data_IF_336536382551
#
_entry.id   IF_336536382551
#
_cell.length_a   1.000
_cell.length_b   1.000
_cell.length_c   1.000
_cell.angle_alpha   90.00
_cell.angle_beta   90.00
_cell.angle_gamma   90.00
#
_symmetry.space_group_name_H-M   'P 1'
#
loop_
_entity.id
_entity.type
_entity.pdbx_description
1 polymer ?
#
# COMPACT_ATOMS: atom_id res chain seq x y z
N UNK A 1 25.17 13.73 24.88
CA UNK A 1 24.15 15.12 24.46
C UNK A 1 24.15 15.65 23.17
N UNK A 2 22.85 16.00 22.64
CA UNK A 2 22.41 16.95 21.13
C UNK A 2 21.05 15.41 21.16
N UNK A 3 20.20 15.42 21.85
CA UNK A 3 18.50 14.69 21.22
C UNK A 3 17.52 15.78 22.10
N UNK A 4 17.54 16.96 21.09
CA UNK A 4 15.71 17.87 21.16
C UNK A 4 16.05 18.41 20.20
N UNK A 5 15.20 18.52 19.26
CA UNK A 5 14.91 19.51 18.30
C UNK A 5 13.87 18.25 16.59
N UNK A 6 12.96 17.82 17.53
CA UNK A 6 11.51 17.79 16.00
C UNK A 6 10.79 17.33 16.70
N UNK A 7 9.89 18.17 17.37
CA UNK A 7 8.50 18.53 17.55
C UNK A 7 8.19 19.85 17.81
N UNK A 8 7.45 20.36 16.26
CA UNK A 8 6.87 21.16 16.27
C UNK A 8 5.82 21.09 14.79
N UNK A 9 5.04 20.65 14.93
CA UNK A 9 3.96 20.76 13.44
C UNK A 9 2.82 21.93 14.54
N UNK A 10 2.91 23.34 13.88
CA UNK A 10 2.12 24.19 14.34
C UNK A 10 0.34 23.75 14.21
N UNK A 11 -0.54 23.40 15.06
CA UNK A 11 -1.89 23.25 14.54
C UNK A 11 -2.26 25.06 14.57
N UNK A 12 -2.76 25.56 13.40
CA UNK A 12 -3.41 26.80 13.29
C UNK A 12 -4.78 26.34 13.28
N UNK A 13 -4.99 27.19 14.30
CA UNK A 13 -6.54 27.27 14.94
C UNK A 13 -7.50 28.22 13.71
N UNK A 14 -8.29 27.66 13.35
CA UNK A 14 -9.62 27.91 12.23
C UNK A 14 -10.08 28.84 13.13
N UNK A 15 -10.51 30.46 12.86
CA UNK A 15 -11.22 31.41 13.55
C UNK A 15 -12.77 31.31 13.17
N UNK A 16 -13.12 31.52 14.46
CA UNK A 16 -14.78 30.99 14.74
C UNK A 16 -15.38 32.20 13.61
N UNK A 17 -16.20 31.81 12.38
CA UNK A 17 -17.12 32.82 11.34
C UNK A 17 -18.18 33.04 12.28
N UNK A 18 -18.81 34.04 12.96
CA UNK A 18 -19.79 33.96 13.84
C UNK A 18 -21.14 34.32 13.03
N UNK A 19 -21.85 33.56 12.56
CA UNK A 19 -23.13 33.82 11.91
C UNK A 19 -24.06 35.02 12.31
N UNK A 20 -24.22 36.17 11.76
CA UNK A 20 -25.36 37.02 12.16
C UNK A 20 -26.57 36.52 11.75
N UNK A 21 -27.59 36.02 12.74
CA UNK A 21 -28.87 35.69 12.47
C UNK A 21 -30.14 36.87 12.92
N UNK A 22 -30.44 37.59 11.77
CA UNK A 22 -31.22 38.64 11.53
C UNK A 22 -31.64 39.42 10.51
N UNK A 23 -32.81 38.80 9.40
CA UNK A 23 -33.75 39.15 9.25
C UNK A 23 -34.78 38.42 8.80
N UNK A 24 -36.31 39.26 8.77
CA UNK A 24 -37.66 38.17 8.70
C UNK A 24 -38.26 38.41 7.61
N UNK A 25 -39.02 37.15 6.90
CA UNK A 25 -40.15 37.94 6.00
C UNK A 25 -39.47 38.20 4.52
N UNK A 26 -40.63 36.75 3.97
CA UNK A 26 -41.49 37.31 2.81
C UNK A 26 -42.04 35.53 2.70
N UNK A 27 -43.50 35.55 2.64
CA UNK A 27 -44.42 34.34 2.27
C UNK A 27 -44.64 34.65 0.96
N UNK A 28 -44.42 33.67 0.68
CA UNK A 28 -44.81 33.12 -0.81
C UNK A 28 -45.75 31.95 -0.94
N UNK A 29 -46.96 32.04 -1.83
CA UNK A 29 -47.79 30.96 -1.32
C UNK A 29 -47.40 29.43 -1.97
N UNK A 30 -48.76 28.82 -2.01
CA UNK A 30 -48.45 27.15 -2.21
C UNK A 30 -48.73 27.16 -3.57
N UNK A 31 -47.45 26.29 -4.51
CA UNK A 31 -47.74 25.78 -5.97
C UNK A 31 -47.91 24.30 -5.86
N UNK A 32 -48.83 23.77 -6.19
CA UNK A 32 -49.34 22.37 -6.10
C UNK A 32 -48.52 21.69 -7.20
N UNK A 33 -47.64 21.11 -6.78
CA UNK A 33 -46.23 20.50 -7.91
C UNK A 33 -47.15 18.81 -7.55
N UNK A 34 -47.89 18.34 -8.53
CA UNK A 34 -48.08 16.84 -8.55
C UNK A 34 -46.78 15.95 -8.56
N UNK A 35 -46.53 15.47 -7.67
CA UNK A 35 -45.34 14.20 -8.09
C UNK A 35 -45.77 12.87 -8.21
N UNK A 36 -45.40 12.65 -9.80
CA UNK A 36 -45.48 11.05 -10.03
C UNK A 36 -44.32 10.54 -8.65
N UNK A 37 -45.02 9.34 -8.96
CA UNK A 37 -43.87 8.17 -8.38
C UNK A 37 -42.39 7.89 -8.63
N UNK A 38 -41.62 8.51 -8.54
CA UNK A 38 -40.53 7.94 -9.10
C UNK A 38 -40.32 6.63 -8.86
N UNK A 39 -39.90 5.40 -9.62
CA UNK A 39 -39.31 4.41 -9.57
C UNK A 39 -38.74 3.82 -8.73
N UNK A 40 -38.44 3.04 -7.94
CA UNK A 40 -37.48 2.53 -7.15
C UNK A 40 -36.70 2.02 -7.54
N UNK A 41 -35.52 2.96 -8.06
CA UNK A 41 -33.77 1.83 -8.41
C UNK A 41 -33.23 1.36 -7.48
N UNK A 42 -33.39 0.19 -8.04
CA UNK A 42 -32.88 -1.06 -6.85
C UNK A 42 -30.92 -0.84 -7.30
N UNK A 43 -30.76 -0.69 -5.47
CA UNK A 43 -29.71 -0.31 -4.92
C UNK A 43 -29.33 -1.56 -5.97
N UNK A 44 -27.58 -0.87 -6.36
CA UNK A 44 -26.67 -2.31 -7.01
C UNK A 44 -26.73 -3.62 -5.87
N UNK A 45 -26.35 -4.78 -6.07
CA UNK A 45 -26.58 -5.75 -5.42
C UNK A 45 -24.90 -5.97 -4.86
N UNK A 46 -24.80 -6.16 -4.14
CA UNK A 46 -23.13 -6.48 -3.02
C UNK A 46 -22.74 -7.96 -4.01
N UNK A 47 -21.65 -7.60 -4.71
CA UNK A 47 -21.26 -8.52 -5.15
C UNK A 47 -21.02 -10.02 -3.99
N UNK A 48 -21.44 -11.58 -4.49
CA UNK A 48 -21.63 -12.46 -3.44
C UNK A 48 -20.40 -12.57 -2.84
N UNK A 49 -20.01 -12.35 -1.62
CA UNK A 49 -19.30 -12.65 -0.69
C UNK A 49 -18.79 -14.40 -0.93
N UNK A 50 -17.69 -14.41 -1.40
CA UNK A 50 -17.04 -16.08 -1.39
C UNK A 50 -16.12 -16.05 -0.20
N UNK A 51 -16.99 -17.05 0.48
CA UNK A 51 -16.51 -17.25 2.05
C UNK A 51 -14.90 -18.08 2.01
N UNK A 52 -14.37 -17.43 2.77
CA UNK A 52 -12.66 -17.82 2.53
C UNK A 52 -12.18 -18.07 3.78
N UNK A 53 -11.48 -19.22 3.79
CA UNK A 53 -10.57 -19.79 4.87
C UNK A 53 -9.05 -19.73 4.43
N UNK A 54 -8.55 -18.97 5.45
CA UNK A 54 -6.89 -18.94 5.58
C UNK A 54 -6.20 -20.59 6.00
N UNK A 55 -7.03 -21.15 6.11
CA UNK A 55 -7.09 -23.06 6.73
C UNK A 55 -6.19 -23.59 5.22
N UNK A 56 -6.73 -23.05 3.76
CA UNK A 56 -6.75 -23.19 2.53
C UNK A 56 -5.99 -22.80 1.51
N UNK A 57 -5.01 -20.81 2.37
CA UNK A 57 -5.16 -20.03 1.36
C UNK A 57 -2.81 -20.59 1.33
N UNK A 58 -2.60 -20.55 -0.04
CA UNK A 58 -0.60 -21.09 -0.44
C UNK A 58 -0.33 -19.59 0.35
N UNK A 59 -1.13 -18.33 0.61
CA UNK A 59 0.24 -17.35 1.15
C UNK A 59 -0.06 -17.28 2.56
N UNK A 60 -1.13 -18.50 3.76
CA UNK A 60 -1.21 -17.80 4.99
C UNK A 60 0.17 -17.87 5.89
N UNK A 61 1.12 -18.44 5.67
CA UNK A 61 2.52 -18.40 6.26
C UNK A 61 3.16 -16.73 6.26
N UNK A 62 2.47 -16.21 5.16
CA UNK A 62 3.16 -14.70 4.78
C UNK A 62 2.14 -13.72 5.54
N UNK A 63 0.85 -14.01 5.53
CA UNK A 63 -0.11 -12.70 5.86
C UNK A 63 -0.60 -13.35 8.02
N UNK A 64 -0.28 -14.57 8.01
CA UNK A 64 -0.49 -15.03 9.14
C UNK A 64 0.55 -15.62 10.05
N UNK A 65 0.30 -15.57 11.69
CA UNK A 65 1.08 -16.66 12.53
C UNK A 65 1.50 -17.80 12.05
N UNK A 66 2.59 -18.48 12.32
CA UNK A 66 3.17 -19.75 11.99
C UNK A 66 2.62 -20.23 13.46
N UNK A 67 1.97 -21.37 13.31
CA UNK A 67 2.06 -22.68 14.56
C UNK A 67 0.65 -22.10 15.69
N UNK A 68 -0.39 -21.83 14.55
CA UNK A 68 -1.84 -21.68 14.78
C UNK A 68 -2.78 -23.06 15.28
N UNK A 69 -3.19 -23.01 16.18
CA UNK A 69 -4.16 -24.57 16.46
C UNK A 69 -5.37 -23.89 15.46
N UNK A 70 -5.71 -25.38 15.15
CA UNK A 70 -7.05 -25.22 13.82
C UNK A 70 -8.05 -24.42 14.71
N UNK A 71 -8.01 -24.43 15.92
CA UNK A 71 -9.34 -23.36 16.60
C UNK A 71 -9.24 -22.25 16.47
N UNK A 72 -7.78 -21.78 16.61
CA UNK A 72 -7.33 -20.53 16.33
C UNK A 72 -7.87 -20.04 15.06
N UNK A 73 -7.54 -21.00 14.25
CA UNK A 73 -7.16 -20.29 12.76
C UNK A 73 -8.67 -20.58 12.19
N UNK A 74 -9.81 -21.33 12.59
CA UNK A 74 -10.83 -21.02 13.13
C UNK A 74 -11.63 -19.77 12.78
N UNK A 75 -11.43 -19.46 14.33
CA UNK A 75 -11.82 -18.46 15.00
C UNK A 75 -11.07 -16.51 13.88
N UNK A 76 -9.59 -17.10 13.49
CA UNK A 76 -9.38 -16.34 12.25
C UNK A 76 -9.85 -16.04 11.12
N UNK A 77 -10.52 -17.46 10.53
CA UNK A 77 -10.92 -17.62 9.22
C UNK A 77 -13.20 -16.77 9.65
N UNK A 78 -13.29 -17.00 10.50
CA UNK A 78 -14.13 -16.39 11.06
C UNK A 78 -14.95 -14.98 11.32
N UNK A 79 -13.59 -14.43 11.25
CA UNK A 79 -12.97 -12.99 11.11
C UNK A 79 -12.96 -12.50 10.07
N UNK A 80 -12.00 -13.32 9.28
CA UNK A 80 -11.65 -12.96 8.19
C UNK A 80 -12.72 -13.24 6.72
N UNK A 81 -13.93 -12.98 6.62
CA UNK A 81 -14.85 -13.62 6.07
C UNK A 81 -15.04 -13.45 4.56
N UNK A 82 -14.51 -12.17 4.14
CA UNK A 82 -15.38 -11.40 3.23
C UNK A 82 -13.78 -11.16 2.20
N UNK A 83 -13.63 -11.54 0.74
CA UNK A 83 -12.85 -10.74 -0.32
C UNK A 83 -13.33 -9.87 -1.29
N UNK A 84 -12.60 -8.72 -1.29
CA UNK A 84 -12.74 -7.96 -2.83
C UNK A 84 -12.28 -7.94 -3.13
N UNK A 85 -12.87 -7.80 -4.26
CA UNK A 85 -11.76 -7.16 -6.13
C UNK A 85 -11.49 -6.08 -6.16
N UNK A 86 -10.50 -5.80 -6.73
CA UNK A 86 -10.22 -4.52 -7.23
C UNK A 86 -9.41 -4.35 -8.28
N UNK A 87 -10.38 -3.61 -9.14
CA UNK A 87 -9.95 -3.93 -10.77
C UNK A 87 -8.97 -2.96 -10.88
N UNK A 88 -8.10 -3.08 -11.93
CA UNK A 88 -6.30 -2.32 -12.25
C UNK A 88 -6.66 -0.95 -12.36
N UNK A 89 -6.07 -0.32 -11.71
CA UNK A 89 -6.38 1.53 -11.79
C UNK A 89 -7.28 1.87 -10.89
N UNK A 90 -7.61 1.08 -10.04
CA UNK A 90 -9.17 1.59 -8.84
C UNK A 90 -8.75 1.35 -7.70
N UNK A 91 -8.55 2.30 -6.83
CA UNK A 91 -8.61 2.77 -5.32
C UNK A 91 -9.22 1.22 -4.46
N UNK A 92 -7.57 0.76 -3.78
CA UNK A 92 -8.88 0.11 -2.63
C UNK A 92 -9.30 0.69 -1.69
N UNK A 93 -8.73 1.62 -1.16
CA UNK A 93 -9.15 2.96 -0.33
C UNK A 93 -8.50 4.50 -0.78
N UNK A 94 -8.61 5.24 -0.18
CA UNK A 94 -7.89 6.83 -0.80
C UNK A 94 -8.40 7.78 0.77
N UNK A 95 -7.07 8.73 0.38
CA UNK A 95 -6.53 9.69 1.85
C UNK A 95 -7.96 9.96 2.09
N UNK A 96 -8.20 10.28 2.99
CA UNK A 96 -9.32 10.88 3.96
C UNK A 96 -10.63 10.01 4.23
N UNK A 97 -10.15 8.88 3.51
CA UNK A 97 -11.42 8.11 3.59
C UNK A 97 -11.59 7.19 4.77
N UNK A 98 -12.89 7.05 5.42
CA UNK A 98 -12.48 6.38 7.09
C UNK A 98 -11.90 5.08 7.26
N UNK A 99 -11.36 4.76 7.80
CA UNK A 99 -10.62 3.13 8.10
C UNK A 99 -11.61 2.49 8.73
N UNK A 100 -11.49 1.30 8.55
CA UNK A 100 -12.73 0.23 9.24
C UNK A 100 -11.23 -1.26 9.22
N UNK A 101 -10.32 -1.66 8.23
CA UNK A 101 -10.33 -2.69 8.29
C UNK A 101 -8.22 -2.16 7.49
N UNK A 102 -7.79 -3.41 7.90
CA UNK A 102 -6.89 -4.01 7.40
C UNK A 102 -7.31 -4.61 6.04
N UNK A 103 -6.34 -5.12 5.05
CA UNK A 103 -6.23 -5.79 3.93
C UNK A 103 -5.34 -6.26 3.85
N UNK A 104 -5.52 -8.25 3.84
CA UNK A 104 -4.43 -8.81 3.17
C UNK A 104 -4.45 -8.95 1.98
N UNK A 105 -3.41 -8.97 1.12
CA UNK A 105 -3.32 -8.84 -0.79
C UNK A 105 -2.77 -10.40 -0.35
N UNK A 106 -4.32 -10.66 -1.17
CA UNK A 106 -4.05 -12.35 -2.06
C UNK A 106 -3.72 -12.87 -3.27
N UNK A 107 -3.94 -11.58 -4.23
CA UNK A 107 -3.32 -11.26 -5.72
C UNK A 107 -3.01 -10.03 -6.43
N UNK A 108 -2.55 -9.95 -7.05
CA UNK A 108 -2.08 -8.74 -7.57
C UNK A 108 -1.09 -7.80 -6.71
N UNK A 109 -0.73 -6.92 -7.12
CA UNK A 109 -0.08 -5.81 -6.66
C UNK A 109 -0.33 -4.20 -7.05
N UNK A 110 -0.41 -3.69 -5.49
CA UNK A 110 -0.97 -2.43 -5.31
C UNK A 110 0.43 -1.63 -5.16
N UNK A 111 -0.05 -0.24 -5.33
CA UNK A 111 0.83 0.80 -4.96
C UNK A 111 0.67 2.20 -4.05
N UNK A 112 0.89 2.53 -2.69
CA UNK A 112 0.74 3.51 -2.02
C UNK A 112 1.12 4.83 -2.61
N UNK A 113 0.27 6.05 -2.53
CA UNK A 113 1.05 7.09 -2.79
C UNK A 113 0.26 7.98 -1.69
N UNK A 114 1.02 8.96 -1.96
CA UNK A 114 0.31 10.17 -0.67
C UNK A 114 0.15 11.89 -2.05
N UNK A 115 -0.68 12.06 -2.75
CA UNK A 115 -1.00 13.32 -3.21
C UNK A 115 -0.62 14.45 -2.37
N UNK A 116 0.41 15.09 -3.28
CA UNK A 116 0.49 16.50 -2.32
C UNK A 116 0.15 17.81 -2.96
N UNK A 117 0.08 18.76 -2.11
CA UNK A 117 -1.22 19.81 -2.15
C UNK A 117 -0.35 20.57 -3.53
N UNK A 118 0.30 20.24 -4.29
CA UNK A 118 0.97 20.85 -5.74
C UNK A 118 0.55 19.63 -6.76
N UNK A 119 -0.25 18.76 -5.99
CA UNK A 119 -0.87 17.62 -7.41
C UNK A 119 -0.31 16.41 -7.75
N UNK A 120 1.12 16.53 -7.37
CA UNK A 120 2.40 15.54 -7.32
C UNK A 120 2.06 14.30 -6.87
N UNK A 121 2.03 13.08 -7.48
CA UNK A 121 1.41 11.55 -6.59
C UNK A 121 2.91 11.56 -5.87
N UNK A 122 3.17 11.16 -5.08
CA UNK A 122 5.04 10.60 -4.44
C UNK A 122 4.00 9.14 -4.05
N UNK A 123 5.05 8.22 -5.06
CA UNK A 123 4.63 6.60 -4.26
C UNK A 123 5.49 6.44 -3.33
N UNK A 124 4.71 6.11 -2.36
CA UNK A 124 5.48 5.64 -0.94
C UNK A 124 5.76 3.96 -0.58
N UNK A 125 5.14 3.22 -1.78
CA UNK A 125 5.20 1.48 -1.96
C UNK A 125 4.51 0.80 -2.85
N UNK A 126 5.10 -0.32 -2.80
CA UNK A 126 4.79 -0.93 -3.72
C UNK A 126 4.14 -2.51 -2.60
N UNK A 127 3.28 -3.35 -2.78
CA UNK A 127 2.76 -4.10 -2.12
C UNK A 127 2.39 -5.43 -2.98
N UNK A 128 2.84 -6.48 -2.32
CA UNK A 128 2.34 -7.69 -3.27
C UNK A 128 1.41 -8.70 -2.63
N UNK A 129 1.12 -10.10 -3.13
CA UNK A 129 0.74 -11.13 -2.47
C UNK A 129 0.71 -11.46 -1.36
N UNK A 130 0.35 -11.62 -0.44
CA UNK A 130 0.93 -11.93 1.26
C UNK A 130 1.16 -10.93 1.98
N UNK A 131 1.28 -9.37 1.90
CA UNK A 131 1.51 -8.42 2.23
C UNK A 131 0.12 -7.44 3.25
N UNK A 132 0.29 -6.85 3.70
CA UNK A 132 -1.10 -6.20 4.37
C UNK A 132 -0.56 -5.05 3.96
N UNK A 133 -1.76 -4.07 4.09
CA UNK A 133 -2.28 -2.87 3.24
C UNK A 133 -3.18 -2.06 4.20
N UNK A 134 -3.04 -0.54 4.60
CA UNK A 134 -4.05 0.14 6.01
C UNK A 134 -3.28 0.49 6.86
N UNK A 135 -2.18 0.07 7.12
CA UNK A 135 -1.51 0.07 8.79
C UNK A 135 -1.91 1.72 8.93
N UNK A 136 -1.51 2.60 7.77
CA UNK A 136 -1.65 4.09 7.83
C UNK A 136 -2.95 4.68 8.80
N UNK A 137 -4.08 4.02 8.46
CA UNK A 137 -5.29 4.38 9.20
C UNK A 137 -5.88 4.18 10.74
N UNK A 138 -4.99 3.49 11.11
CA UNK A 138 -4.59 2.94 12.88
C UNK A 138 -4.23 4.43 13.66
N UNK A 139 -3.57 4.98 12.90
CA UNK A 139 -3.65 6.14 14.31
C UNK A 139 -4.77 7.20 13.88
N UNK A 140 -5.19 7.98 13.19
CA UNK A 140 -6.28 8.80 13.10
C UNK A 140 -7.53 8.45 12.48
N UNK A 141 -8.17 7.01 12.56
CA UNK A 141 -9.22 6.24 11.91
C UNK A 141 -9.31 6.96 10.60
N UNK A 142 -8.62 7.36 9.72
CA UNK A 142 -8.35 7.59 8.71
C UNK A 142 -7.42 7.66 7.95
N UNK A 143 -7.23 6.74 6.41
CA UNK A 143 -6.12 6.67 5.53
C UNK A 143 -5.57 8.11 4.97
N UNK A 144 -4.33 8.01 5.21
CA UNK A 144 -2.89 9.13 4.91
C UNK A 144 -2.59 8.94 3.63
N UNK A 145 -2.78 7.44 2.68
CA UNK A 145 -2.36 7.63 1.53
C UNK A 145 -4.10 7.16 0.73
N UNK A 146 -3.66 6.83 -0.52
CA UNK A 146 -3.74 6.29 -1.78
C UNK A 146 -3.38 4.48 -1.30
N UNK A 147 -4.42 3.72 -1.66
CA UNK A 147 -3.44 2.37 -2.21
C UNK A 147 -4.59 2.21 -3.35
N UNK A 148 -3.55 2.09 -4.52
CA UNK A 148 -3.89 2.06 -5.97
C UNK A 148 -3.76 0.54 -6.78
N UNK A 149 -4.48 -0.37 -7.21
CA UNK A 149 -4.15 -1.41 -7.59
C UNK A 149 -3.40 -1.54 -8.97
N UNK A 150 -2.44 -2.01 -9.17
CA UNK A 150 -1.83 -2.25 -10.62
C UNK A 150 -1.77 -2.93 -11.89
N UNK A 151 -3.35 -3.87 -11.14
CA UNK A 151 -3.72 -4.80 -11.83
C UNK A 151 -4.64 -5.26 -11.44
N UNK A 152 -5.59 -6.02 -11.73
CA UNK A 152 -6.67 -6.72 -11.41
C UNK A 152 -6.31 -7.65 -10.29
N UNK A 153 -6.98 -7.23 -8.90
CA UNK A 153 -6.10 -7.68 -7.16
C UNK A 153 -7.66 -8.44 -6.66
N UNK A 154 -6.91 -9.71 -5.58
CA UNK A 154 -7.99 -9.78 -4.53
C UNK A 154 -7.33 -9.46 -3.24
N UNK A 155 -8.49 -8.91 -2.53
CA UNK A 155 -7.86 -8.90 -1.27
C UNK A 155 -9.08 -9.40 -0.42
N UNK A 156 -8.23 -10.04 1.10
CA UNK A 156 -9.13 -10.09 1.94
C UNK A 156 -9.25 -9.14 2.85
N UNK A 157 -10.41 -8.78 3.55
CA UNK A 157 -11.12 -7.66 4.44
C UNK A 157 -10.80 -7.87 6.02
N UNK A 158 -10.11 -7.41 6.86
CA UNK A 158 -9.41 -7.93 7.98
C UNK A 158 -10.09 -6.74 8.71
N UNK A 159 -11.63 -6.48 9.17
CA UNK A 159 -12.18 -5.23 9.89
C UNK A 159 -11.15 -5.53 11.42
N UNK A 160 -10.71 -3.92 11.59
CA UNK A 160 -10.13 -3.42 12.40
C UNK A 160 -10.15 -3.70 13.86
N UNK A 161 -11.59 -4.03 14.24
CA UNK A 161 -12.03 -3.79 15.53
C UNK A 161 -12.06 -5.49 15.96
N UNK A 162 -12.08 -6.70 14.87
CA UNK A 162 -12.43 -7.60 15.18
C UNK A 162 -10.83 -8.60 15.26
N UNK A 163 -10.58 -7.88 14.26
CA UNK A 163 -9.12 -8.12 14.38
C UNK A 163 -8.16 -7.65 15.77
N UNK A 164 -8.92 -6.69 16.83
CA UNK A 164 -8.22 -6.14 17.95
C UNK A 164 -9.14 -7.06 19.20
N UNK A 165 -9.79 -7.23 19.16
CA UNK A 165 -10.53 -8.64 19.69
C UNK A 165 -9.99 -9.30 19.54
N UNK A 166 -9.76 -9.92 18.41
CA UNK A 166 -9.45 -11.68 18.22
C UNK A 166 -7.91 -11.67 18.73
N UNK A 167 -6.91 -10.40 18.55
CA UNK A 167 -5.93 -10.54 18.92
C UNK A 167 -5.23 -10.67 20.71
N UNK A 168 -6.12 -10.30 21.65
CA UNK A 168 -6.51 -9.86 22.97
C UNK A 168 -6.21 -11.13 23.32
N UNK A 169 -6.66 -12.53 23.07
CA UNK A 169 -7.67 -13.55 22.96
C UNK A 169 -6.61 -15.10 22.84
N UNK A 170 -6.15 -14.35 21.17
CA UNK A 170 -4.84 -14.90 20.44
C UNK A 170 -3.36 -14.27 20.62
N UNK A 171 -2.41 -14.58 21.11
CA UNK A 171 -1.35 -13.79 21.37
C UNK A 171 -0.28 -14.01 20.51
N UNK A 172 -0.23 -15.48 19.80
CA UNK A 172 0.08 -14.99 18.22
C UNK A 172 -0.14 -14.60 16.95
N UNK A 173 -1.18 -14.07 16.80
CA UNK A 173 -1.87 -13.33 16.45
C UNK A 173 -1.67 -11.38 16.63
N UNK A 174 -1.49 -11.43 18.01
CA UNK A 174 -0.97 -9.91 18.59
C UNK A 174 0.54 -10.24 17.88
N UNK A 175 1.18 -10.48 18.41
CA UNK A 175 2.88 -10.78 17.96
C UNK A 175 2.51 -10.74 16.32
N UNK A 176 2.80 -11.08 15.85
CA UNK A 176 2.52 -11.36 13.97
C UNK A 176 2.22 -9.77 14.07
N UNK A 177 0.85 -9.31 14.24
CA UNK A 177 0.43 -7.90 14.12
C UNK A 177 1.72 -7.09 14.33
N UNK A 178 2.45 -7.15 15.30
CA UNK A 178 3.36 -6.09 16.04
C UNK A 178 4.90 -6.39 15.01
N UNK A 179 5.08 -7.73 14.47
CA UNK A 179 5.57 -7.84 13.45
C UNK A 179 5.59 -7.04 12.38
N UNK A 180 4.34 -7.17 11.99
CA UNK A 180 3.92 -6.42 10.63
C UNK A 180 3.96 -5.11 10.57
N UNK A 181 3.67 -4.47 11.72
CA UNK A 181 4.09 -3.24 12.20
C UNK A 181 5.97 -2.80 11.83
N UNK A 182 6.38 -3.61 12.46
CA UNK A 182 8.10 -3.45 12.55
C UNK A 182 8.23 -3.64 11.41
N UNK A 183 8.38 -4.73 10.85
CA UNK A 183 8.67 -4.75 9.14
C UNK A 183 8.36 -3.28 8.24
N UNK A 184 7.29 -2.87 8.75
CA UNK A 184 7.01 -1.89 7.57
C UNK A 184 7.74 -0.64 8.10
N UNK A 185 7.82 -0.53 9.55
CA UNK A 185 8.57 0.85 9.79
C UNK A 185 10.42 0.19 9.22
N UNK A 186 10.74 -0.93 8.99
CA UNK A 186 11.90 -1.20 8.98
C UNK A 186 12.11 -1.13 7.46
N UNK A 187 11.20 -1.29 6.78
CA UNK A 187 11.03 -0.91 4.70
C UNK A 187 10.67 0.67 4.51
N UNK A 188 10.38 1.22 5.54
CA UNK A 188 10.50 2.64 5.38
C UNK A 188 11.85 3.69 6.06
N UNK A 189 12.58 3.01 6.90
CA UNK A 189 13.71 3.25 7.22
C UNK A 189 14.55 3.05 6.03
N UNK A 190 14.48 1.89 5.38
CA UNK A 190 15.06 1.78 4.10
C UNK A 190 15.57 2.52 2.91
N UNK A 191 14.01 3.10 3.04
CA UNK A 191 13.31 3.66 1.54
C UNK A 191 14.34 5.11 1.80
N UNK A 192 13.90 5.99 3.01
CA UNK A 192 14.91 6.44 3.85
C UNK A 192 16.39 6.59 3.26
N UNK A 193 17.36 5.58 4.00
CA UNK A 193 18.38 5.36 3.45
C UNK A 193 18.78 5.82 1.69
N UNK A 194 17.94 4.86 1.45
CA UNK A 194 18.09 5.24 0.37
C UNK A 194 18.24 6.15 -0.54
N UNK A 195 17.09 7.31 -0.24
CA UNK A 195 16.66 8.36 -1.04
C UNK A 195 17.55 9.65 -0.16
N UNK A 196 18.21 8.81 0.66
CA UNK A 196 19.21 10.31 1.49
C UNK A 196 20.94 9.50 1.16
N UNK A 197 21.01 8.57 0.73
CA UNK A 197 22.58 8.56 0.35
C UNK A 197 22.91 8.06 -0.50
N UNK A 198 22.24 7.03 -1.32
CA UNK A 198 22.54 6.65 -2.69
C UNK A 198 22.16 7.22 -3.94
N UNK A 199 23.11 6.73 -4.56
CA UNK A 199 23.14 7.61 -6.57
C UNK A 199 21.67 6.78 -7.17
N UNK A 200 21.67 7.22 -7.80
CA UNK A 200 20.09 6.87 -9.30
C UNK A 200 20.71 4.94 -9.09
N UNK A 201 22.22 4.89 -9.46
CA UNK A 201 21.81 3.32 -10.00
C UNK A 201 22.10 2.60 -9.17
N UNK A 202 22.51 3.24 -7.73
CA UNK A 202 22.37 2.17 -6.55
C UNK A 202 20.76 2.35 -6.10
N UNK A 203 19.89 2.89 -5.88
CA UNK A 203 18.99 2.80 -5.91
C UNK A 203 17.95 1.99 -6.79
N UNK A 204 18.53 1.89 -7.85
CA UNK A 204 17.40 1.36 -9.03
C UNK A 204 18.13 -0.17 -8.72
N UNK A 205 19.50 -0.69 -8.34
CA UNK A 205 19.84 -1.69 -8.84
C UNK A 205 19.02 -2.22 -6.84
N UNK A 206 18.99 -1.78 -5.46
CA UNK A 206 18.78 -1.75 -4.24
C UNK A 206 17.23 -2.37 -4.77
N UNK A 207 16.43 -1.44 -5.29
CA UNK A 207 14.91 -1.73 -5.75
C UNK A 207 14.99 -3.20 -6.81
N UNK A 208 15.49 -3.47 -7.25
CA UNK A 208 15.22 -4.79 -7.96
C UNK A 208 15.58 -5.70 -7.40
N UNK A 209 17.08 -5.75 -6.36
CA UNK A 209 16.98 -6.80 -5.74
C UNK A 209 16.12 -7.25 -4.46
N UNK A 210 15.15 -5.80 -4.23
CA UNK A 210 14.45 -6.22 -3.09
C UNK A 210 13.36 -6.69 -3.33
N UNK A 211 12.70 -6.50 -4.89
CA UNK A 211 11.70 -7.40 -5.69
C UNK A 211 11.84 -8.45 -5.65
N UNK A 212 12.88 -8.83 -6.26
CA UNK A 212 13.55 -10.34 -6.12
C UNK A 212 13.47 -11.29 -4.82
N UNK A 213 14.08 -10.49 -4.14
CA UNK A 213 13.91 -11.37 -2.51
C UNK A 213 12.66 -11.39 -1.90
N UNK A 214 11.53 -10.59 -2.32
CA UNK A 214 10.45 -11.44 -2.06
C UNK A 214 9.39 -11.98 -2.59
N UNK A 215 9.52 -11.12 -4.01
CA UNK A 215 8.98 -12.78 -5.08
C UNK A 215 9.59 -13.99 -4.44
N UNK A 216 10.68 -14.14 -4.19
CA UNK A 216 11.48 -15.50 -4.24
C UNK A 216 10.86 -15.84 -3.04
N UNK A 217 10.88 -15.14 -1.66
CA UNK A 217 9.86 -15.62 -0.10
C UNK A 217 8.68 -16.08 -0.96
N UNK A 218 8.23 -16.03 -2.08
CA UNK A 218 6.72 -16.45 -2.66
C UNK A 218 6.98 -17.49 -3.71
N UNK A 219 7.86 -18.65 -3.16
CA UNK A 219 8.10 -19.05 -4.10
C UNK A 219 8.35 -18.91 -5.94
N UNK A 220 8.76 -17.64 -6.71
CA UNK A 220 8.91 -17.17 -7.61
C UNK A 220 10.31 -17.18 -8.08
N UNK A 221 10.49 -17.22 -9.34
CA UNK A 221 12.30 -17.11 -10.06
C UNK A 221 13.07 -15.97 -9.23
N UNK A 222 14.27 -16.83 -9.14
CA UNK A 222 15.36 -15.33 -8.38
C UNK A 222 15.84 -14.83 -9.45
N UNK A 223 15.83 -14.60 -10.12
CA UNK A 223 16.48 -13.85 -11.55
C UNK A 223 15.47 -13.47 -12.29
N UNK A 224 13.73 -14.09 -12.36
CA UNK A 224 13.20 -13.37 -13.22
C UNK A 224 11.92 -12.65 -12.51
N UNK A 225 11.55 -11.08 -12.74
CA UNK A 225 10.41 -10.57 -12.44
C UNK A 225 9.66 -9.82 -13.91
N UNK A 226 8.44 -9.71 -13.39
CA UNK A 226 7.82 -8.79 -14.22
C UNK A 226 7.02 -7.77 -13.24
N UNK A 227 7.68 -6.63 -14.05
CA UNK A 227 7.23 -4.96 -13.41
C UNK A 227 6.16 -4.74 -13.75
N UNK A 228 5.24 -4.76 -12.29
CA UNK A 228 4.30 -4.05 -12.74
C UNK A 228 3.17 -2.74 -12.65
N UNK A 229 4.61 -1.81 -12.08
CA UNK A 229 4.65 -0.37 -11.90
C UNK A 229 5.17 -0.14 -13.09
N UNK A 230 4.77 1.24 -13.70
CA UNK A 230 5.47 2.26 -14.83
C UNK A 230 6.97 2.55 -14.43
N UNK A 231 7.88 3.14 -15.70
CA UNK A 231 8.98 3.90 -15.01
C UNK A 231 8.81 4.78 -14.35
N UNK A 232 7.54 5.55 -14.85
CA UNK A 232 7.54 6.81 -13.63
C UNK A 232 7.13 6.47 -12.53
N UNK A 233 5.94 5.49 -12.46
CA UNK A 233 6.04 5.08 -10.59
C UNK A 233 7.18 4.91 -9.47
N UNK A 234 8.15 3.68 -10.60
CA UNK A 234 9.30 3.71 -10.29
C UNK A 234 10.06 4.78 -9.84
N UNK A 235 10.30 5.65 -11.11
CA UNK A 235 11.02 7.44 -10.72
C UNK A 235 10.55 8.13 -9.21
N UNK A 236 8.66 7.76 -9.67
CA UNK A 236 8.12 8.88 -7.62
C UNK A 236 8.71 8.07 -6.81
N UNK A 237 8.85 6.61 -6.69
CA UNK A 237 9.57 5.58 -5.08
C UNK A 237 10.45 6.34 -5.31
N UNK A 238 11.86 5.74 -6.11
CA UNK A 238 13.00 6.11 -6.12
C UNK A 238 13.36 7.82 -5.80
N UNK A 239 12.41 8.86 -6.20
CA UNK A 239 12.90 9.95 -6.38
C UNK A 239 13.92 10.47 -7.35
N UNK A 240 13.70 9.94 -8.83
CA UNK A 240 13.98 9.67 -9.96
C UNK A 240 13.37 10.58 -10.67
N UNK A 241 13.93 11.45 -11.61
CA UNK A 241 12.96 11.42 -13.22
C UNK A 241 12.99 10.30 -13.79
N UNK A 242 11.79 9.92 -14.65
CA UNK A 242 11.59 8.90 -15.72
C UNK A 242 12.81 8.74 -16.33
N UNK A 243 13.16 9.66 -17.24
CA UNK A 243 14.42 9.78 -17.75
C UNK A 243 16.01 9.09 -17.39
N UNK A 244 15.97 9.06 -16.09
CA UNK A 244 17.04 8.68 -15.32
C UNK A 244 16.90 7.30 -14.77
N UNK A 245 15.58 6.87 -14.89
CA UNK A 245 14.81 5.41 -14.69
C UNK A 245 15.49 4.71 -16.09
N UNK A 246 15.14 5.37 -17.06
CA UNK A 246 14.65 4.69 -18.26
C UNK A 246 16.68 4.91 -18.43
N UNK A 247 17.04 5.40 -18.65
CA UNK A 247 18.83 5.62 -19.05
C UNK A 247 19.52 4.30 -17.82
N UNK A 248 19.51 4.38 -16.69
CA UNK A 248 19.44 3.41 -15.69
C UNK A 248 19.20 2.05 -15.88
N UNK A 249 17.99 1.67 -16.97
CA UNK A 249 17.75 0.50 -17.00
C UNK A 249 18.43 0.33 -18.22
N UNK A 250 19.06 1.24 -19.19
CA UNK A 250 19.42 0.99 -20.68
C UNK A 250 21.04 0.38 -20.06
N UNK A 251 21.74 1.17 -19.23
CA UNK A 251 23.02 0.80 -19.08
C UNK A 251 23.15 -0.44 -18.20
N UNK A 252 22.27 -0.65 -17.66
CA UNK A 252 22.45 -1.67 -16.14
C UNK A 252 22.25 -3.26 -18.07
N UNK A 253 21.32 -2.85 -18.92
CA UNK A 253 21.30 -3.80 -20.00
C UNK A 253 22.24 -3.93 -20.77
N UNK A 254 23.16 -2.76 -21.38
CA UNK A 254 24.22 -2.68 -21.93
C UNK A 254 25.79 -3.27 -21.43
N UNK A 255 25.60 -3.11 -19.79
CA UNK A 255 26.59 -3.56 -19.05
C UNK A 255 26.21 -5.12 -18.55
N UNK A 256 25.26 -5.92 -19.31
CA UNK A 256 25.24 -7.47 -19.09
C UNK A 256 24.54 -7.89 -17.77
N UNK A 257 23.94 -6.45 -16.70
CA UNK A 257 23.68 -6.85 -15.46
C UNK A 257 22.25 -7.42 -15.48
N UNK A 258 21.31 -6.78 -16.35
CA UNK A 258 20.23 -7.71 -16.61
C UNK A 258 19.94 -7.48 -17.84
N UNK A 259 18.91 -8.27 -18.59
CA UNK A 259 18.08 -8.23 -19.49
C UNK A 259 16.56 -7.92 -19.72
N UNK A 260 16.17 -6.80 -20.68
CA UNK A 260 14.57 -5.78 -20.26
C UNK A 260 14.12 -6.32 -21.69
N UNK A 261 12.56 -7.14 -21.29
CA UNK A 261 12.15 -7.37 -22.90
C UNK A 261 10.55 -6.66 -22.18
N UNK A 262 10.31 -5.48 -22.15
CA UNK A 262 9.14 -4.71 -21.76
C UNK A 262 9.03 -4.41 -20.31
N UNK A 263 8.01 -5.39 -19.98
CA UNK A 263 7.76 -5.37 -18.68
C UNK A 263 8.75 -6.45 -17.91
N UNK A 264 9.04 -7.88 -18.88
CA UNK A 264 10.02 -8.70 -18.06
C UNK A 264 11.41 -8.19 -17.97
N UNK A 265 11.89 -8.34 -16.95
CA UNK A 265 13.15 -8.20 -16.54
C UNK A 265 14.07 -9.38 -15.86
N UNK A 266 15.01 -9.59 -16.38
CA UNK A 266 15.90 -10.79 -16.23
C UNK A 266 16.96 -10.31 -15.61
N UNK A 267 17.41 -10.56 -14.08
CA UNK A 267 18.47 -10.41 -13.69
C UNK A 267 19.99 -11.71 -14.10
N UNK A 268 20.35 -11.09 -14.40
CA UNK A 268 21.88 -12.20 -15.45
C UNK A 268 22.76 -12.26 -14.05
N UNK A 269 23.36 -10.81 -13.39
CA UNK A 269 24.25 -10.61 -12.92
C UNK A 269 24.10 -9.88 -11.53
N UNK A 270 23.36 -10.83 -10.47
CA UNK A 270 23.19 -10.56 -9.57
C UNK A 270 24.37 -9.83 -8.19
N UNK A 271 25.65 -10.58 -8.37
CA UNK A 271 26.50 -9.77 -7.70
C UNK A 271 26.87 -9.07 -7.89
N UNK A 272 27.34 -8.60 -9.38
CA UNK A 272 27.56 -7.18 -10.10
C UNK A 272 26.53 -6.10 -9.68
N UNK A 273 25.08 -6.45 -9.47
CA UNK A 273 24.09 -5.57 -9.23
C UNK A 273 24.23 -5.58 -7.22
N UNK A 274 24.77 -6.35 -6.50
CA UNK A 274 25.10 -6.48 -5.15
C UNK A 274 26.37 -5.34 -5.13
N UNK A 275 27.18 -5.84 -5.83
CA UNK A 275 28.95 -4.70 -6.06
C UNK A 275 27.89 -3.05 -6.22
N UNK A 276 27.24 -2.87 -6.93
CA UNK A 276 27.00 -1.15 -7.15
C UNK A 276 26.41 -0.93 -5.23
N UNK A 277 25.95 -1.81 -4.39
CA UNK A 277 25.38 -0.87 -3.30
C UNK A 277 26.76 -1.06 -2.24
N UNK A 278 27.64 -1.61 -2.65
CA UNK A 278 29.01 -2.13 -1.65
C UNK A 278 29.89 -1.17 -1.96
N UNK A 279 29.75 -0.11 -2.85
CA UNK A 279 31.00 1.08 -2.85
C UNK A 279 30.89 2.29 -2.27
N UNK A 280 31.42 2.35 -1.38
CA UNK A 280 31.28 3.78 -0.55
C UNK A 280 31.82 4.62 -1.83
N UNK A 281 30.67 5.41 -1.86
CA UNK A 281 30.80 6.18 -2.54
C UNK A 281 32.39 7.41 -2.98
N UNK A 282 33.48 7.12 -4.26
CA UNK A 282 34.45 8.20 -4.41
C UNK A 282 33.75 9.39 -4.51
N UNK A 283 34.36 9.93 -3.07
CA UNK A 283 34.68 11.31 -3.26
C UNK A 283 34.97 12.43 -4.77
N UNK A 284 34.28 12.90 -5.29
CA UNK A 284 34.86 13.83 -5.94
C UNK A 284 36.07 14.70 -5.77
#
# INVERSE_FOLDING_TARGET
MAWRLFGCVMVRRAASARVDLSQPGRRAGPDNFHMSPASRDSAPSLPHSIKVACSNCSLRELCMPVGLSDDELARIDAVISTRRRVKRKTALFRSGEKFHALYAIRTGTFKTCVNAEDGRDQVTGFQMAGEIVGLDGIVNDQHTCDAVALEDAEVCVMPFDRIGELSREVGALQHHLHRVMSREIVREHGVMLLLGTMRAEERLAAFLLNLVQRLQARGFSRSELVLRMTRQEIGSYLGLKLETVSRTFSRFAEEGMIEVHQRHVRIVDIERLRGLLSQPGSPM
#
